data_IF_552836507829
#
_entry.id   IF_552836507829
#
_cell.length_a   1.000
_cell.length_b   1.000
_cell.length_c   1.000
_cell.angle_alpha   90.00
_cell.angle_beta   90.00
_cell.angle_gamma   90.00
#
_symmetry.space_group_name_H-M   'P 1'
#
loop_
_entity.id
_entity.type
_entity.pdbx_description
1 polymer ?
#
# COMPACT_ATOMS: atom_id res chain seq x y z
N UNK A 1 8.73 42.03 18.75
CA UNK A 1 8.40 41.23 17.46
C UNK A 1 7.14 41.84 16.48
N UNK A 2 8.45 41.30 14.51
CA UNK A 2 7.25 41.78 13.75
C UNK A 2 6.25 41.14 13.47
N UNK A 3 4.68 41.14 13.51
CA UNK A 3 4.22 40.14 12.76
C UNK A 3 4.47 40.14 11.28
N UNK A 4 4.87 39.01 10.62
CA UNK A 4 5.42 39.06 9.59
C UNK A 4 3.55 38.77 8.73
N UNK A 5 3.45 39.94 7.83
CA UNK A 5 2.15 39.73 6.96
C UNK A 5 1.97 38.71 5.91
N UNK A 6 0.90 38.22 6.60
CA UNK A 6 0.04 37.10 5.69
C UNK A 6 -0.37 37.55 4.54
N UNK A 7 0.75 37.27 3.69
CA UNK A 7 0.59 37.05 2.12
C UNK A 7 -0.45 36.51 1.55
N UNK A 8 -1.56 36.63 1.27
CA UNK A 8 -2.49 35.87 0.54
C UNK A 8 -2.31 35.01 -0.69
N UNK A 9 -2.10 35.99 -1.63
CA UNK A 9 -1.28 35.40 -3.07
C UNK A 9 -0.21 36.43 -3.33
N UNK A 10 0.80 35.44 -4.33
CA UNK A 10 2.26 36.42 -4.58
C UNK A 10 2.09 36.41 -6.39
N UNK A 11 2.43 37.77 -6.36
CA UNK A 11 3.18 38.22 -7.72
C UNK A 11 3.82 36.92 -8.58
N UNK A 12 4.45 36.93 -9.78
CA UNK A 12 5.09 36.67 -10.40
C UNK A 12 6.71 36.55 -9.99
N UNK A 13 7.31 35.60 -9.86
CA UNK A 13 8.80 36.12 -9.74
C UNK A 13 9.54 35.80 -8.44
N UNK A 14 9.14 35.42 -7.24
CA UNK A 14 9.80 35.03 -5.84
C UNK A 14 10.44 33.32 -6.15
N UNK A 15 11.45 33.17 -5.27
CA UNK A 15 11.89 31.79 -4.55
C UNK A 15 11.37 31.55 -3.73
N UNK A 16 11.48 29.95 -3.58
CA UNK A 16 10.98 29.61 -2.27
C UNK A 16 11.68 29.04 -1.90
N UNK A 17 12.32 28.70 -0.82
CA UNK A 17 13.63 28.15 0.05
C UNK A 17 13.13 27.25 1.24
N UNK A 18 12.17 27.11 1.44
CA UNK A 18 11.54 26.82 2.72
C UNK A 18 9.89 27.40 2.60
N UNK A 19 9.25 26.11 3.64
CA UNK A 19 7.98 26.52 3.47
C UNK A 19 7.17 27.80 4.17
N UNK A 20 8.23 28.44 4.98
CA UNK A 20 7.66 29.85 5.02
C UNK A 20 8.02 30.89 4.23
N UNK A 21 7.99 30.57 3.09
CA UNK A 21 8.07 31.04 2.02
C UNK A 21 6.72 31.19 1.23
N UNK A 22 6.07 30.04 1.54
CA UNK A 22 4.58 29.86 1.19
C UNK A 22 3.81 30.39 1.38
N UNK A 23 2.59 31.01 0.62
CA UNK A 23 1.44 31.70 1.18
C UNK A 23 0.55 30.64 1.98
N UNK A 24 -0.40 31.70 2.42
CA UNK A 24 -1.57 30.81 3.84
C UNK A 24 -2.61 30.34 2.04
N UNK A 25 -2.73 30.52 0.79
CA UNK A 25 -3.51 29.79 -0.75
C UNK A 25 -2.39 28.39 -0.50
N UNK A 26 -1.15 28.96 -0.53
CA UNK A 26 -0.56 27.76 -1.13
C UNK A 26 -0.19 26.81 -0.42
N UNK A 27 0.00 26.60 0.80
CA UNK A 27 -0.33 25.94 2.16
C UNK A 27 -1.60 25.21 2.17
N UNK A 28 -2.58 25.45 1.71
CA UNK A 28 -3.94 24.92 1.93
C UNK A 28 -3.85 23.96 0.83
N UNK A 29 -3.52 24.30 -0.66
CA UNK A 29 -3.47 23.46 -1.77
C UNK A 29 -2.95 22.77 -1.33
N UNK A 30 -1.62 22.56 -0.79
CA UNK A 30 -0.52 21.66 -0.82
C UNK A 30 -1.37 20.73 0.47
N UNK A 31 -1.77 21.10 1.46
CA UNK A 31 -2.96 20.31 2.59
C UNK A 31 -3.86 19.75 1.81
N UNK A 32 -4.79 20.17 0.75
CA UNK A 32 -5.69 19.12 -0.01
C UNK A 32 -5.07 18.39 -0.80
N UNK A 33 -3.67 18.49 -1.60
CA UNK A 33 -2.97 17.13 -2.16
C UNK A 33 -2.71 16.63 -0.96
N UNK A 34 -2.28 16.59 0.07
CA UNK A 34 -1.81 15.75 1.39
C UNK A 34 -2.97 14.43 1.70
N UNK A 35 -4.41 15.30 1.81
CA UNK A 35 -5.33 14.92 2.47
C UNK A 35 -5.98 13.27 1.90
N UNK A 36 -6.03 12.77 0.87
CA UNK A 36 -5.89 11.59 -0.14
C UNK A 36 -5.08 10.58 0.65
N UNK A 37 -4.01 10.74 1.24
CA UNK A 37 -2.88 10.05 1.65
C UNK A 37 -3.05 9.54 2.82
N UNK A 38 -3.97 10.32 3.61
CA UNK A 38 -4.53 10.00 4.92
C UNK A 38 -5.23 8.49 4.80
N UNK A 39 -5.35 8.30 3.93
CA UNK A 39 -6.40 6.63 3.84
C UNK A 39 -5.34 5.75 3.36
N UNK A 40 -4.32 5.83 2.93
CA UNK A 40 -2.91 4.99 2.63
C UNK A 40 -2.62 4.53 3.81
N UNK A 41 -2.67 4.96 4.91
CA UNK A 41 -2.15 4.08 6.15
C UNK A 41 -3.66 3.96 6.81
N UNK A 42 -3.12 2.59 7.56
CA UNK A 42 -4.24 2.10 8.65
C UNK A 42 -3.68 1.84 10.11
N UNK A 43 -3.97 2.30 11.18
CA UNK A 43 -5.36 3.12 10.82
C UNK A 43 -4.83 4.80 10.33
N UNK A 44 -6.13 5.56 9.62
CA UNK A 44 -5.88 6.65 8.80
C UNK A 44 -5.22 7.62 9.93
N UNK A 45 -3.96 8.47 9.24
CA UNK A 45 -3.77 9.43 10.03
C UNK A 45 -4.69 10.35 10.68
N UNK A 46 -4.22 10.73 12.16
CA UNK A 46 -4.86 11.62 12.60
C UNK A 46 -3.87 13.25 11.95
N UNK A 47 -5.23 14.35 10.99
CA UNK A 47 -4.46 15.25 10.62
C UNK A 47 -4.51 16.24 11.95
N UNK A 48 -2.79 15.94 12.47
CA UNK A 48 -2.82 17.45 13.43
C UNK A 48 -1.40 18.09 12.95
N UNK A 49 -1.22 19.15 13.79
CA UNK A 49 -0.67 20.44 13.14
C UNK A 49 0.90 19.53 12.77
N UNK A 50 1.41 18.69 14.03
CA UNK A 50 2.39 17.96 13.81
C UNK A 50 2.82 17.39 12.30
N UNK A 51 1.91 16.57 12.13
CA UNK A 51 1.80 16.11 10.86
C UNK A 51 2.03 17.05 9.79
N UNK A 52 0.94 17.93 9.84
CA UNK A 52 1.03 18.92 8.80
C UNK A 52 2.34 19.48 8.15
N UNK A 53 2.64 20.20 9.53
CA UNK A 53 4.69 20.92 9.51
C UNK A 53 5.58 19.89 8.83
N UNK A 54 5.26 18.68 9.21
CA UNK A 54 6.03 17.37 8.84
C UNK A 54 6.30 17.43 7.70
N UNK A 55 4.79 17.56 6.85
CA UNK A 55 4.69 17.43 5.52
C UNK A 55 5.16 18.63 4.41
N UNK A 56 5.16 19.93 4.98
CA UNK A 56 5.84 21.02 4.72
C UNK A 56 7.44 20.99 4.42
N UNK A 57 7.73 20.43 5.24
CA UNK A 57 9.15 20.22 5.86
C UNK A 57 9.93 19.22 4.70
N UNK A 58 9.00 18.36 4.82
CA UNK A 58 9.71 16.94 3.71
C UNK A 58 9.91 17.59 2.48
N UNK A 59 8.69 18.39 1.98
CA UNK A 59 8.86 19.04 0.75
C UNK A 59 9.91 19.90 0.01
N UNK A 60 10.73 20.71 0.90
CA UNK A 60 11.83 21.15 0.96
C UNK A 60 13.09 20.49 1.50
N UNK A 61 12.92 18.96 2.12
CA UNK A 61 14.08 18.65 2.43
C UNK A 61 14.66 18.16 1.18
N UNK A 62 16.06 19.22 0.92
CA UNK A 62 17.21 18.93 -0.54
C UNK A 62 16.44 19.32 -1.03
N UNK A 63 15.48 19.72 -1.37
CA UNK A 63 14.70 20.72 -2.25
C UNK A 63 14.21 21.64 -2.35
N UNK A 64 14.59 22.49 -3.61
CA UNK A 64 13.80 24.12 -3.58
C UNK A 64 13.61 24.45 -5.30
N UNK A 65 12.83 25.52 -4.94
CA UNK A 65 12.61 26.11 -6.35
C UNK A 65 13.86 26.26 -7.53
N UNK A 66 14.71 26.71 -6.69
CA UNK A 66 15.92 26.92 -7.53
C UNK A 66 16.69 25.70 -8.27
N UNK A 67 16.08 24.09 -7.89
CA UNK A 67 16.46 22.87 -8.22
C UNK A 67 15.35 22.45 -9.14
N UNK A 68 15.76 21.38 -10.27
CA UNK A 68 14.55 20.86 -10.50
C UNK A 68 13.90 19.71 -9.83
N UNK A 69 11.93 19.69 -10.28
CA UNK A 69 11.08 18.81 -8.95
C UNK A 69 11.71 17.52 -9.28
N UNK A 70 11.17 16.82 -8.08
CA UNK A 70 11.70 15.42 -8.14
C UNK A 70 11.03 14.49 -9.41
N UNK A 71 11.15 14.01 -10.00
CA UNK A 71 10.68 12.78 -10.76
C UNK A 71 9.44 11.85 -10.22
N UNK A 72 8.36 11.94 -11.09
CA UNK A 72 7.51 10.76 -10.58
C UNK A 72 8.05 9.66 -10.13
N UNK A 73 7.54 8.92 -8.43
CA UNK A 73 8.22 7.68 -8.52
C UNK A 73 7.38 6.52 -9.19
N UNK A 74 7.78 5.63 -9.77
CA UNK A 74 7.77 4.55 -10.23
C UNK A 74 7.07 4.20 -9.14
N UNK A 75 5.86 2.96 -9.31
CA UNK A 75 5.63 2.25 -7.86
C UNK A 75 6.73 0.71 -8.34
N UNK A 76 7.04 0.06 -6.84
CA UNK A 76 7.98 -1.07 -7.28
C UNK A 76 6.80 -1.80 -7.67
N UNK A 77 7.47 -2.83 -8.33
CA UNK A 77 6.80 -4.08 -8.26
C UNK A 77 6.89 -4.89 -6.80
N UNK A 78 5.72 -5.79 -6.81
CA UNK A 78 5.18 -6.58 -5.59
C UNK A 78 6.92 -7.77 -5.44
N UNK A 79 7.62 -7.87 -4.53
CA UNK A 79 8.88 -8.56 -4.40
C UNK A 79 8.14 -9.94 -3.30
N UNK A 80 8.48 -11.07 -4.34
CA UNK A 80 8.10 -12.30 -3.68
C UNK A 80 8.92 -12.48 -2.41
N UNK A 81 10.21 -12.53 -2.49
CA UNK A 81 11.29 -12.58 -1.47
C UNK A 81 11.00 -11.90 0.00
N UNK A 82 10.47 -11.10 -0.24
CA UNK A 82 9.74 -10.24 0.90
C UNK A 82 8.32 -10.65 1.15
N UNK A 83 7.79 -11.00 0.76
CA UNK A 83 6.03 -11.87 1.13
C UNK A 83 6.12 -13.27 1.46
N UNK A 84 6.99 -13.75 1.18
CA UNK A 84 6.90 -15.31 1.55
C UNK A 84 7.31 -16.02 3.24
N UNK A 85 6.87 -16.60 3.58
CA UNK A 85 7.20 -17.68 4.46
C UNK A 85 7.94 -18.90 4.38
N UNK A 86 8.95 -19.26 5.23
CA UNK A 86 9.39 -20.57 4.93
C UNK A 86 8.04 -21.82 5.90
N UNK A 87 7.61 -22.29 5.56
CA UNK A 87 6.56 -22.97 5.85
C UNK A 87 6.68 -24.69 6.60
N UNK A 88 7.23 -25.19 6.00
CA UNK A 88 7.90 -26.50 6.28
C UNK A 88 9.11 -27.36 5.00
N UNK A 89 8.73 -28.41 4.72
CA UNK A 89 9.34 -29.21 3.91
C UNK A 89 8.78 -30.42 2.69
N UNK A 90 9.13 -30.90 2.09
CA UNK A 90 8.49 -31.93 1.01
C UNK A 90 8.28 -33.44 1.92
N UNK A 91 7.28 -34.03 1.98
CA UNK A 91 7.08 -35.30 2.32
C UNK A 91 7.42 -36.33 1.99
N UNK A 92 7.13 -35.83 0.23
CA UNK A 92 8.23 -37.17 -0.79
C UNK A 92 8.80 -36.16 -1.88
N UNK A 93 9.04 -37.11 -2.97
CA UNK A 93 9.12 -36.20 -4.17
C UNK A 93 7.82 -35.92 -4.70
N UNK A 94 8.38 -34.42 -5.22
CA UNK A 94 7.06 -33.99 -5.94
C UNK A 94 7.25 -33.71 -7.22
N UNK A 95 6.38 -33.73 -7.96
CA UNK A 95 6.61 -33.89 -9.50
C UNK A 95 6.45 -32.62 -10.23
N UNK A 96 7.18 -32.25 -11.27
CA UNK A 96 6.89 -30.92 -11.81
C UNK A 96 6.30 -30.51 -12.11
N UNK A 97 5.15 -29.10 -12.34
CA UNK A 97 4.55 -28.70 -13.17
C UNK A 97 4.05 -29.40 -14.32
N UNK A 98 3.69 -29.48 -15.03
CA UNK A 98 3.46 -30.25 -16.48
C UNK A 98 4.27 -29.23 -17.74
N UNK A 99 3.74 -28.48 -17.42
CA UNK A 99 4.42 -27.24 -18.21
C UNK A 99 6.01 -26.82 -18.35
N UNK A 100 6.67 -27.85 -17.26
CA UNK A 100 8.23 -27.63 -17.20
C UNK A 100 8.81 -28.80 -17.38
N UNK A 101 7.81 -30.33 -17.59
CA UNK A 101 7.73 -31.54 -18.17
C UNK A 101 8.31 -31.79 -19.05
N UNK A 102 7.54 -31.17 -20.20
CA UNK A 102 7.81 -30.39 -21.76
C UNK A 102 9.25 -30.26 -22.21
N UNK A 103 9.56 -29.67 -21.01
CA UNK A 103 11.21 -28.87 -21.55
C UNK A 103 12.40 -29.49 -21.71
N UNK A 104 12.33 -31.32 -21.68
CA UNK A 104 13.33 -32.02 -21.64
C UNK A 104 14.68 -32.14 -20.20
N UNK A 105 14.07 -31.37 -19.56
CA UNK A 105 14.73 -31.21 -17.86
C UNK A 105 14.17 -32.52 -17.07
N UNK A 106 14.75 -34.17 -17.46
CA UNK A 106 14.27 -35.11 -17.05
C UNK A 106 14.74 -34.70 -15.65
N UNK A 107 14.61 -34.65 -14.40
CA UNK A 107 15.10 -35.06 -13.18
C UNK A 107 14.35 -33.56 -12.28
N UNK A 108 13.72 -34.98 -11.10
CA UNK A 108 13.35 -33.89 -9.63
C UNK A 108 14.55 -32.74 -9.64
N UNK A 109 13.88 -31.67 -9.56
CA UNK A 109 15.45 -30.21 -9.63
C UNK A 109 15.48 -30.55 -7.50
N UNK A 110 16.92 -30.15 -7.13
CA UNK A 110 16.66 -30.42 -6.06
C UNK A 110 15.54 -29.94 -4.82
N UNK A 111 15.05 -29.20 -5.24
CA UNK A 111 13.65 -27.86 -5.14
C UNK A 111 12.51 -29.06 -4.82
N UNK A 112 12.35 -30.32 -5.62
CA UNK A 112 10.96 -31.11 -5.68
C UNK A 112 11.49 -32.42 -5.41
N UNK A 113 12.81 -32.80 -4.20
CA UNK A 113 12.92 -33.63 -3.51
C UNK A 113 12.28 -33.89 -2.35
N UNK A 114 12.19 -35.25 -2.00
CA UNK A 114 11.76 -35.05 -0.03
C UNK A 114 12.71 -34.16 0.76
N UNK A 115 12.61 -33.54 1.42
CA UNK A 115 13.20 -32.92 2.35
C UNK A 115 13.39 -31.06 1.99
N UNK A 116 13.02 -30.73 0.61
CA UNK A 116 13.15 -29.70 0.36
C UNK A 116 12.34 -28.68 1.04
N UNK A 117 12.93 -27.43 1.16
CA UNK A 117 11.98 -26.22 1.53
C UNK A 117 11.26 -25.90 1.04
N UNK A 118 9.72 -25.84 1.73
CA UNK A 118 8.48 -25.02 0.83
C UNK A 118 8.31 -23.61 1.71
N UNK A 119 7.86 -22.85 0.56
CA UNK A 119 7.49 -21.08 0.95
C UNK A 119 6.22 -21.19 1.07
N UNK A 120 4.91 -20.36 2.09
CA UNK A 120 4.05 -20.18 2.10
C UNK A 120 3.90 -18.57 1.60
N UNK A 121 3.04 -17.83 0.59
CA UNK A 121 3.07 -17.23 -0.18
C UNK A 121 1.36 -17.11 -0.25
N UNK A 122 1.05 -15.14 0.21
CA UNK A 122 -0.01 -14.63 0.04
C UNK A 122 -0.41 -13.78 -1.18
N UNK A 123 -1.37 -14.25 -1.78
CA UNK A 123 -1.38 -13.31 -2.79
C UNK A 123 -2.85 -12.49 -2.72
N UNK A 124 -3.13 -10.98 -2.89
CA UNK A 124 -4.03 -10.60 -2.65
C UNK A 124 -4.68 -10.14 -4.45
N UNK A 125 -5.86 -9.69 -4.62
CA UNK A 125 -6.38 -9.52 -5.44
C UNK A 125 -7.37 -8.52 -5.18
N UNK A 126 -6.79 -7.13 -5.10
CA UNK A 126 -7.59 -6.31 -4.97
C UNK A 126 -8.80 -5.95 -5.66
N UNK A 127 -9.49 -5.95 -7.07
CA UNK A 127 -10.49 -6.12 -8.26
C UNK A 127 -11.53 -6.93 -6.98
N UNK A 128 -11.15 -8.51 -6.71
CA UNK A 128 -12.12 -9.13 -6.38
C UNK A 128 -12.23 -8.99 -4.60
N UNK A 129 -11.50 -8.30 -4.09
CA UNK A 129 -11.38 -8.12 -2.82
C UNK A 129 -11.22 -9.77 -1.88
N UNK A 130 -10.13 -10.33 -2.85
CA UNK A 130 -9.97 -11.95 -2.20
C UNK A 130 -8.64 -12.02 -2.11
N UNK A 131 -8.10 -13.09 -0.91
CA UNK A 131 -6.33 -13.63 -0.92
C UNK A 131 -6.63 -15.05 -0.84
N UNK A 132 -5.63 -15.30 -1.91
CA UNK A 132 -4.94 -16.83 -1.81
C UNK A 132 -3.71 -17.68 -1.62
N UNK A 133 -3.48 -18.16 -1.17
CA UNK A 133 -2.36 -18.94 -0.24
C UNK A 133 -2.13 -20.23 -1.33
N UNK A 134 -0.73 -19.60 -1.42
CA UNK A 134 -0.24 -20.72 -2.55
C UNK A 134 1.08 -21.02 -1.92
N UNK A 135 1.52 -22.64 -1.94
CA UNK A 135 2.30 -22.93 -1.26
C UNK A 135 3.53 -23.38 -2.52
N UNK A 136 4.71 -23.14 -2.51
CA UNK A 136 5.81 -23.16 -3.42
C UNK A 136 7.26 -23.53 -2.75
N UNK A 137 7.85 -24.16 -3.79
CA UNK A 137 9.25 -24.88 -3.59
C UNK A 137 10.29 -23.35 -3.67
N UNK A 138 11.43 -23.18 -3.65
CA UNK A 138 12.34 -22.43 -3.54
C UNK A 138 12.38 -21.81 -5.12
N UNK A 139 12.27 -22.09 -6.04
CA UNK A 139 11.89 -21.29 -7.11
C UNK A 139 10.78 -21.10 -7.53
N UNK A 140 9.80 -21.09 -6.81
CA UNK A 140 8.53 -20.73 -7.04
C UNK A 140 7.47 -21.39 -7.79
N UNK A 141 7.51 -22.46 -7.83
CA UNK A 141 7.18 -23.49 -8.78
C UNK A 141 6.31 -24.16 -7.63
N UNK A 142 4.40 -24.37 -8.19
CA UNK A 142 3.20 -24.88 -7.08
C UNK A 142 4.04 -26.64 -6.37
N UNK A 143 3.47 -26.16 -5.26
CA UNK A 143 3.45 -27.24 -4.39
C UNK A 143 2.29 -27.56 -4.08
N UNK A 144 1.39 -29.21 -3.54
CA UNK A 144 0.27 -28.98 -3.11
C UNK A 144 0.46 -29.37 -1.85
N UNK A 145 -0.04 -28.17 -0.74
CA UNK A 145 -0.35 -28.43 0.44
C UNK A 145 0.12 -30.37 1.67
N UNK A 146 -0.77 -30.99 0.65
CA UNK A 146 -0.91 -32.29 1.01
C UNK A 146 0.68 -33.26 1.12
N UNK A 147 1.52 -32.72 0.47
CA UNK A 147 3.33 -33.30 0.30
C UNK A 147 3.56 -31.96 1.07
N UNK A 148 3.30 -31.42 2.27
CA UNK A 148 3.92 -30.26 2.93
C UNK A 148 3.65 -30.95 4.45
N UNK A 149 5.29 -31.50 5.14
CA UNK A 149 5.40 -31.37 6.72
C UNK A 149 5.73 -30.02 6.88
N UNK A 150 4.74 -29.45 7.72
CA UNK A 150 4.71 -28.03 8.52
C UNK A 150 6.02 -28.41 9.52
N UNK A 151 6.83 -27.17 9.47
CA UNK A 151 8.09 -26.60 10.48
C UNK A 151 6.86 -27.21 12.13
N UNK A 152 8.05 -27.72 12.94
CA UNK A 152 8.37 -27.73 14.28
C UNK A 152 7.30 -26.88 14.69
N UNK A 153 6.42 -26.96 15.40
CA UNK A 153 5.85 -26.45 16.97
C UNK A 153 4.80 -25.31 16.00
N UNK A 154 4.79 -25.41 14.23
CA UNK A 154 4.07 -24.39 13.97
C UNK A 154 2.38 -25.11 13.02
N UNK A 155 1.36 -24.51 13.39
CA UNK A 155 0.04 -24.68 12.67
C UNK A 155 -0.26 -24.40 11.38
N UNK A 156 -1.09 -24.55 10.42
CA UNK A 156 -1.59 -24.01 9.30
C UNK A 156 -2.09 -22.21 9.75
N UNK A 157 -2.71 -22.25 10.90
CA UNK A 157 -3.40 -21.37 11.21
C UNK A 157 -2.33 -19.96 11.71
N UNK A 158 -1.28 -20.67 12.53
CA UNK A 158 -0.17 -19.18 12.40
C UNK A 158 0.56 -19.41 11.35
N UNK A 159 0.68 -20.16 10.26
CA UNK A 159 1.87 -19.86 9.37
C UNK A 159 0.75 -18.96 8.29
N UNK A 160 -0.45 -18.84 8.44
CA UNK A 160 -1.22 -17.86 7.47
C UNK A 160 -0.95 -16.15 8.02
N UNK A 161 -1.18 -16.75 9.15
CA UNK A 161 -1.32 -15.66 10.19
C UNK A 161 0.32 -14.67 9.67
N UNK A 162 1.21 -15.36 10.15
CA UNK A 162 2.38 -14.91 9.42
C UNK A 162 2.46 -14.33 8.76
N UNK A 163 1.93 -14.89 7.12
CA UNK A 163 2.22 -14.33 6.05
C UNK A 163 1.54 -13.43 5.62
N UNK A 164 0.44 -13.18 6.09
CA UNK A 164 -0.38 -12.08 6.06
C UNK A 164 0.49 -10.92 6.58
N UNK A 165 1.04 -11.35 8.16
CA UNK A 165 1.37 -9.89 9.05
C UNK A 165 2.76 -9.41 7.94
N UNK A 166 3.42 -10.17 7.56
CA UNK A 166 4.71 -10.08 6.57
C UNK A 166 4.32 -9.35 5.28
N UNK A 167 3.28 -9.90 4.69
CA UNK A 167 3.01 -9.39 3.94
C UNK A 167 1.94 -8.17 3.82
N UNK A 168 1.18 -7.93 4.86
CA UNK A 168 0.95 -6.48 4.87
C UNK A 168 1.91 -5.54 5.26
N UNK A 169 2.77 -5.75 6.13
CA UNK A 169 4.06 -4.77 6.31
C UNK A 169 4.75 -4.56 4.89
N UNK A 170 5.17 -5.40 4.55
CA UNK A 170 5.41 -4.73 3.05
C UNK A 170 4.72 -4.16 2.43
N UNK A 171 3.44 -4.35 2.34
CA UNK A 171 2.57 -3.46 1.13
C UNK A 171 2.26 -2.17 1.78
N UNK A 172 2.41 -2.12 3.72
CA UNK A 172 2.37 -0.80 3.88
C UNK A 172 3.33 -0.09 3.30
N UNK A 173 4.53 -0.17 3.62
CA UNK A 173 6.01 0.14 3.37
C UNK A 173 5.34 0.58 2.14
N UNK A 174 5.59 -0.17 1.02
CA UNK A 174 5.62 0.11 -0.72
C UNK A 174 4.23 0.53 -1.20
N UNK A 175 3.38 1.19 -0.45
CA UNK A 175 2.07 1.74 -0.83
C UNK A 175 2.79 3.38 -0.43
N UNK A 176 2.98 3.10 1.05
CA UNK A 176 3.18 4.88 2.26
C UNK A 176 4.51 5.27 0.92
N UNK A 177 5.32 4.69 0.94
CA UNK A 177 7.03 5.37 0.57
C UNK A 177 6.82 5.64 -1.14
N UNK A 178 5.49 4.90 -1.82
CA UNK A 178 5.32 5.97 -3.14
C UNK A 178 4.51 6.43 -3.04
N UNK A 179 3.56 6.54 -2.34
CA UNK A 179 2.44 8.18 -2.32
C UNK A 179 2.91 8.83 -1.69
N UNK A 180 3.88 9.08 -0.54
CA UNK A 180 4.71 10.03 -0.34
C UNK A 180 5.47 10.97 -1.18
N UNK A 181 5.97 10.21 -1.78
CA UNK A 181 7.49 10.68 -3.02
C UNK A 181 6.38 11.31 -4.12
N UNK A 182 5.11 10.36 -4.24
CA UNK A 182 4.15 11.51 -5.21
C UNK A 182 3.25 12.48 -4.92
N UNK A 183 3.62 12.76 -3.29
CA UNK A 183 2.84 13.92 -2.92
C UNK A 183 4.22 15.09 -3.47
N UNK A 184 5.21 14.28 -2.87
CA UNK A 184 6.70 15.61 -2.61
C UNK A 184 6.67 15.82 -4.08
N UNK A 185 6.56 15.22 -5.12
CA UNK A 185 7.13 15.83 -6.53
C UNK A 185 5.73 16.62 -6.94
N UNK A 186 4.45 15.98 -7.01
CA UNK A 186 3.76 16.87 -7.05
C UNK A 186 3.73 18.23 -6.91
N UNK A 187 3.81 18.15 -5.49
CA UNK A 187 3.68 19.61 -4.39
C UNK A 187 4.73 20.76 -5.21
N UNK A 188 5.80 19.82 -4.90
CA UNK A 188 7.30 20.65 -5.64
C UNK A 188 6.89 20.90 -7.21
N UNK A 189 6.37 20.50 -8.05
CA UNK A 189 6.19 21.29 -9.45
C UNK A 189 4.96 22.09 -9.26
N UNK A 190 4.36 22.12 -8.07
CA UNK A 190 2.80 22.71 -8.24
C UNK A 190 3.57 24.20 -7.42
N UNK A 191 4.49 24.22 -6.66
CA UNK A 191 5.37 25.24 -5.73
C UNK A 191 6.07 26.14 -7.03
N UNK A 192 6.73 25.28 -7.81
CA UNK A 192 7.49 25.84 -8.79
C UNK A 192 6.54 26.49 -9.60
N UNK A 193 5.93 26.18 -9.99
CA UNK A 193 4.48 27.25 -11.07
C UNK A 193 3.90 28.00 -10.63
N UNK A 194 3.81 27.98 -9.25
CA UNK A 194 3.37 29.22 -8.36
C UNK A 194 4.03 30.25 -8.38
N UNK A 195 5.81 29.53 -8.15
CA UNK A 195 6.61 30.55 -8.32
C UNK A 195 6.73 31.60 -9.72
N UNK A 196 7.11 31.08 -10.75
CA UNK A 196 6.62 31.43 -11.92
C UNK A 196 5.69 31.99 -12.50
N UNK A 197 4.80 32.15 -12.10
CA UNK A 197 3.56 32.42 -12.68
C UNK A 197 2.37 33.26 -11.50
N UNK A 198 2.73 33.15 -10.32
CA UNK A 198 1.86 33.25 -9.03
C UNK A 198 1.05 32.80 -9.13
N UNK A 199 0.04 33.07 -7.96
CA UNK A 199 -0.64 32.18 -7.21
C UNK A 199 -2.27 32.60 -7.87
N UNK A 200 -2.23 33.16 -8.88
CA UNK A 200 -4.09 33.65 -8.94
C UNK A 200 -4.91 32.36 -9.64
N UNK A 201 -5.70 32.37 -8.98
CA UNK A 201 -6.82 31.56 -9.06
C UNK A 201 -6.96 30.64 -10.44
N UNK A 202 -6.25 30.93 -11.36
CA UNK A 202 -6.38 30.47 -13.02
C UNK A 202 -5.53 28.82 -12.48
N UNK A 203 -3.97 29.32 -11.99
CA UNK A 203 -3.49 28.31 -12.10
C UNK A 203 -3.25 27.02 -11.06
N UNK A 204 -4.11 27.46 -9.56
CA UNK A 204 -4.62 26.69 -9.02
C UNK A 204 -5.82 25.93 -9.15
N UNK A 205 -6.22 26.01 -9.96
CA UNK A 205 -8.09 25.56 -10.66
C UNK A 205 -7.72 24.30 -11.60
N UNK A 206 -6.24 24.71 -12.38
CA UNK A 206 -5.85 23.91 -13.31
C UNK A 206 -4.77 22.72 -12.63
N UNK A 207 -4.67 22.58 -11.68
CA UNK A 207 -3.73 21.65 -10.93
C UNK A 207 -4.52 20.55 -9.73
N UNK A 208 -6.14 21.55 -9.55
CA UNK A 208 -6.82 20.33 -8.91
C UNK A 208 -7.39 19.83 -10.09
N UNK A 209 -7.46 20.20 -11.35
CA UNK A 209 -8.27 19.13 -12.15
C UNK A 209 -6.80 18.31 -12.66
N UNK A 210 -6.08 18.33 -12.60
CA UNK A 210 -4.98 17.13 -12.30
C UNK A 210 -4.21 16.16 -11.22
N UNK A 211 -5.19 16.26 -10.21
CA UNK A 211 -4.91 15.58 -8.73
C UNK A 211 -3.56 14.66 -8.73
N UNK A 212 -2.61 13.83 -8.41
CA UNK A 212 -2.06 12.68 -8.12
C UNK A 212 -3.02 11.68 -8.08
N UNK A 213 -3.09 10.87 -8.79
CA UNK A 213 -3.32 9.68 -8.21
C UNK A 213 -3.06 8.81 -7.42
N UNK A 214 -3.09 8.97 -6.28
CA UNK A 214 -2.34 7.87 -5.20
C UNK A 214 -3.17 6.52 -4.97
N UNK A 215 -2.30 5.83 -4.90
CA UNK A 215 -1.98 4.74 -5.00
C UNK A 215 -2.76 4.09 -3.77
N UNK A 216 -4.04 2.68 -3.25
CA UNK A 216 -4.71 2.32 -2.60
C UNK A 216 -3.87 1.48 -1.59
N UNK A 217 -3.86 1.43 -0.03
CA UNK A 217 -3.32 0.45 0.63
C UNK A 217 -4.54 -0.66 0.58
N UNK A 218 -4.21 -1.66 0.31
CA UNK A 218 -4.92 -3.22 0.06
C UNK A 218 -4.36 -3.82 1.17
N UNK A 219 -4.31 -4.26 2.36
CA UNK A 219 -4.27 -5.29 3.18
C UNK A 219 -4.80 -6.96 3.36
N UNK A 220 -4.06 -7.88 3.27
CA UNK A 220 -4.62 -8.70 3.34
C UNK A 220 -5.81 -9.08 4.96
N UNK A 221 -4.79 -8.63 5.74
CA UNK A 221 -5.66 -8.78 6.86
C UNK A 221 -6.79 -8.05 6.60
N UNK A 222 -6.96 -6.78 6.56
CA UNK A 222 -8.80 -6.07 5.82
C UNK A 222 -9.60 -6.70 5.68
N UNK A 223 -9.41 -7.87 4.52
CA UNK A 223 -9.96 -8.78 3.30
C UNK A 223 -10.20 -9.70 4.27
N UNK A 224 -9.35 -10.54 5.14
CA UNK A 224 -10.02 -11.19 6.08
C UNK A 224 -11.05 -11.12 6.89
N UNK A 225 -10.56 -10.09 7.52
CA UNK A 225 -11.57 -9.46 8.78
C UNK A 225 -12.68 -8.76 8.09
N UNK A 226 -13.25 -8.68 7.05
CA UNK A 226 -14.40 -8.10 6.19
C UNK A 226 -15.28 -9.42 5.77
N UNK A 227 -14.71 -10.35 5.50
CA UNK A 227 -15.06 -12.22 5.28
C UNK A 227 -15.29 -12.58 6.55
N UNK A 228 -14.66 -12.49 7.68
CA UNK A 228 -14.96 -13.15 9.00
C UNK A 228 -16.45 -12.35 9.54
N UNK A 229 -16.45 -10.97 9.17
CA UNK A 229 -17.47 -10.12 10.22
C UNK A 229 -18.70 -10.56 8.60
N UNK A 230 -18.86 -10.52 7.49
CA UNK A 230 -19.74 -11.30 6.43
C UNK A 230 -21.46 -12.07 7.20
N UNK A 231 -20.97 -13.43 7.66
CA UNK A 231 -21.68 -14.31 8.51
C UNK A 231 -22.17 -13.94 9.79
N UNK A 232 -21.46 -13.17 10.35
CA UNK A 232 -21.94 -12.28 11.70
C UNK A 232 -22.82 -11.22 11.05
N UNK A 233 -23.11 -10.10 10.11
CA UNK A 233 -23.62 -9.98 9.95
C UNK A 233 -24.98 -10.45 9.52
N UNK A 234 -24.77 -11.29 8.58
CA UNK A 234 -26.42 -12.59 7.92
C UNK A 234 -26.99 -13.47 9.02
N UNK A 235 -26.36 -13.67 9.97
CA UNK A 235 -26.93 -13.99 10.74
C UNK A 235 -27.48 -13.50 12.44
N UNK A 236 -27.37 -11.81 12.17
CA UNK A 236 -28.11 -11.17 13.09
C UNK A 236 -29.30 -10.51 12.29
N UNK A 237 -29.23 -10.80 10.86
CA UNK A 237 -30.51 -10.16 9.78
C UNK A 237 -31.40 -11.54 9.94
N UNK A 238 -30.96 -12.76 9.86
CA UNK A 238 -31.55 -14.02 10.19
C UNK A 238 -32.04 -14.01 11.75
N UNK A 239 -31.86 -13.85 12.19
CA UNK A 239 -31.77 -13.59 13.96
C UNK A 239 -33.40 -12.69 13.97
N UNK A 240 -33.31 -11.59 13.14
CA UNK A 240 -34.33 -10.97 13.36
C UNK A 240 -35.59 -10.87 13.06
N UNK A 241 -35.62 -11.57 11.56
CA UNK A 241 -36.37 -11.65 10.88
C UNK A 241 -37.20 -13.42 11.21
N UNK A 242 -36.57 -13.85 12.17
CA UNK A 242 -37.45 -14.97 12.94
C UNK A 242 -37.89 -14.51 14.09
N UNK A 243 -37.81 -13.68 14.92
CA UNK A 243 -38.32 -13.08 15.52
C UNK A 243 -39.95 -12.21 15.39
N UNK A 244 -39.96 -11.67 13.88
CA UNK A 244 -40.89 -11.00 13.71
C UNK A 244 -42.06 -11.72 13.20
N UNK A 245 -41.72 -13.51 12.61
CA UNK A 245 -42.70 -14.62 12.43
C UNK A 245 -42.70 -15.67 13.65
N UNK A 246 -43.11 -15.01 14.26
CA UNK A 246 -43.21 -15.89 16.35
C UNK A 246 -44.15 -14.72 16.50
N UNK A 247 -45.20 -14.36 16.05
CA UNK A 247 -46.58 -13.85 16.77
C UNK A 247 -47.53 -14.84 16.61
N UNK A 248 -48.12 -15.95 17.38
CA UNK A 248 -49.16 -16.36 17.27
C UNK A 248 -50.47 -15.73 17.78
N UNK A 249 -51.43 -15.46 16.95
CA UNK A 249 -52.58 -15.52 17.11
C UNK A 249 -53.27 -16.26 17.49
#
# INVERSE_FOLDING_TARGET
>A
MKYRRVIAARPAAHFARNHEHLTCEEKLIVFILAHPIRNTRNPPYQLTYGFWDNVLKAIFNDWNTDFDCPIDPILPSRIRDYTHIDAGTLVSDHPLPDAKQGSGKFGLGKHHTRGALVKLVVSVNPETDSITFQWCDELGDYVSQSHVTLKEGKTLANLRREVIERYDYHERIRIVDHNEKLLLAFSSRAIKKWVQDGTRIASALDMMLNLPRYEKLVLASDIIHAEACMPMRLSRVVKRRRIEHTVPW
#
